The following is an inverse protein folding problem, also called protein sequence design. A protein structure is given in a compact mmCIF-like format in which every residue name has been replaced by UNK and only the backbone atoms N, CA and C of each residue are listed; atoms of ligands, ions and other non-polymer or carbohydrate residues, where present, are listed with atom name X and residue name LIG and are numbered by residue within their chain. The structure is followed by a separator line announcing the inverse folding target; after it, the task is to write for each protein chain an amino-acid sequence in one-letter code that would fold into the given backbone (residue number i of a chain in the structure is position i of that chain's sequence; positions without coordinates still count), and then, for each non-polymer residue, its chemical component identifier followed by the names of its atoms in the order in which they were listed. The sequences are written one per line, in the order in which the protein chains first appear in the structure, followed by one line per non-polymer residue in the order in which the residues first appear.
data_IF_630061896641
#
_entry.id   IF_630061896641
#
_cell.length_a   1.000
_cell.length_b   1.000
_cell.length_c   1.000
_cell.angle_alpha   90.00
_cell.angle_beta   90.00
_cell.angle_gamma   90.00
#
_symmetry.space_group_name_H-M   'P 1'
#
loop_
_entity.id
_entity.type
_entity.pdbx_description
1 polymer ?
#
# COMPACT_ATOMS: atom_id res chain seq x y z
N UNK A 1 -11.04 -5.03 3.32
CA UNK A 1 -10.22 -3.72 4.31
C UNK A 1 -9.38 -3.16 4.78
N UNK A 2 -9.27 -2.38 4.16
CA UNK A 2 -7.39 -1.83 5.14
C UNK A 2 -7.42 -0.98 5.92
N UNK A 3 -6.12 -0.69 6.74
CA UNK A 3 -6.03 -0.32 7.89
C UNK A 3 -4.49 0.21 7.66
N UNK A 4 -4.07 1.13 8.79
CA UNK A 4 -2.81 1.91 8.45
C UNK A 4 -2.21 0.94 10.18
N UNK A 5 -0.69 0.73 9.61
CA UNK A 5 -0.24 -0.44 10.38
C UNK A 5 -0.06 0.24 11.72
N UNK A 6 1.25 1.21 12.14
CA UNK A 6 1.10 1.66 13.26
C UNK A 6 2.27 3.09 12.87
N UNK A 7 2.29 3.95 13.93
CA UNK A 7 3.26 5.15 13.66
C UNK A 7 4.75 4.93 14.75
N UNK A 8 4.78 3.65 15.44
CA UNK A 8 5.19 3.61 16.33
C UNK A 8 6.75 3.38 16.38
N UNK A 9 7.07 3.16 15.18
CA UNK A 9 8.56 2.74 14.91
C UNK A 9 8.64 0.80 15.52
N UNK A 10 9.92 0.93 15.82
CA UNK A 10 10.05 -0.84 16.33
C UNK A 10 9.40 -0.93 17.75
N UNK A 11 9.13 -0.15 18.41
CA UNK A 11 8.54 0.19 19.63
C UNK A 11 7.08 -0.96 20.00
N UNK A 12 6.39 -0.69 19.14
CA UNK A 12 5.08 -1.66 19.47
C UNK A 12 4.69 -2.04 17.81
N UNK A 13 4.16 -3.01 17.39
CA UNK A 13 3.74 -3.73 15.90
C UNK A 13 2.54 -3.06 15.78
N UNK A 14 1.56 -3.60 14.64
CA UNK A 14 0.60 -3.14 14.28
C UNK A 14 -0.71 -2.87 15.34
N UNK A 15 -0.99 -1.69 15.49
CA UNK A 15 -2.07 -1.42 16.38
C UNK A 15 -3.62 -1.86 15.81
N UNK A 16 -4.59 -2.46 16.70
CA UNK A 16 -6.09 -2.67 16.15
C UNK A 16 -6.70 -1.15 15.19
N UNK A 17 -6.85 -1.48 14.15
CA UNK A 17 -7.20 -2.68 13.41
C UNK A 17 -5.97 -3.56 12.75
N UNK A 18 -5.23 -3.24 12.49
CA UNK A 18 -4.51 -3.54 11.61
C UNK A 18 -3.56 -5.02 12.17
N UNK A 19 -3.92 -5.13 13.68
CA UNK A 19 -2.94 -6.60 14.26
C UNK A 19 -4.68 -7.71 13.52
N UNK A 20 -5.65 -7.37 13.19
CA UNK A 20 -6.42 -8.05 12.98
C UNK A 20 -6.33 -9.00 11.50
N UNK A 21 -6.17 -10.22 11.69
CA UNK A 21 -6.03 -11.07 10.76
C UNK A 21 -6.52 -11.05 9.17
N UNK A 22 -7.88 -10.74 9.13
CA UNK A 22 -9.04 -10.05 8.23
C UNK A 22 -8.98 -8.96 7.69
N UNK A 23 -8.19 -7.94 7.88
CA UNK A 23 -7.62 -6.44 7.67
C UNK A 23 -6.12 -6.72 6.76
N UNK A 24 -6.08 -6.20 5.49
CA UNK A 24 -4.99 -5.74 4.75
C UNK A 24 -4.58 -4.38 5.43
N UNK A 25 -3.41 -4.76 6.06
CA UNK A 25 -2.34 -3.20 6.95
C UNK A 25 -1.48 -2.83 6.03
N UNK A 26 -0.97 -1.58 5.95
CA UNK A 26 -0.12 -1.23 4.87
C UNK A 26 0.53 -0.50 6.00
N UNK A 27 1.14 -0.71 5.58
CA UNK A 27 3.00 -0.11 6.06
C UNK A 27 3.56 1.39 5.34
N UNK A 28 4.24 1.81 5.60
CA UNK A 28 4.78 3.71 5.27
C UNK A 28 6.18 2.84 4.52
N UNK A 29 6.14 3.67 3.62
CA UNK A 29 7.84 4.14 2.80
C UNK A 29 7.86 5.25 2.47
N UNK A 30 9.20 5.97 2.20
CA UNK A 30 9.77 6.78 1.90
C UNK A 30 9.70 6.26 -0.06
N UNK A 31 9.83 7.32 -0.98
CA UNK A 31 9.58 7.69 -2.64
C UNK A 31 10.68 6.28 -3.09
N UNK A 32 11.37 6.11 -2.48
CA UNK A 32 12.63 4.92 -3.02
C UNK A 32 12.23 3.63 -2.51
N UNK A 33 11.00 3.43 -1.47
CA UNK A 33 10.59 2.01 -1.33
C UNK A 33 11.25 1.56 0.25
N UNK A 34 11.76 2.88 0.47
CA UNK A 34 12.63 2.14 2.19
C UNK A 34 11.50 2.32 2.95
N UNK A 35 11.75 1.49 4.10
CA UNK A 35 10.89 1.63 5.51
C UNK A 35 10.60 3.07 6.07
N UNK A 36 9.62 3.79 6.50
CA UNK A 36 9.45 4.48 7.29
C UNK A 36 10.24 4.48 9.02
N UNK A 37 11.08 5.49 9.22
CA UNK A 37 11.48 5.03 10.50
C UNK A 37 10.32 5.06 11.38
N UNK A 38 8.95 5.23 11.28
CA UNK A 38 8.07 5.25 12.13
C UNK A 38 6.95 4.02 11.91
N UNK A 39 7.24 3.51 10.77
CA UNK A 39 6.08 2.26 10.47
C UNK A 39 6.79 1.10 11.00
N UNK A 40 6.01 -0.06 11.71
CA UNK A 40 5.96 -0.75 12.57
C UNK A 40 6.92 -1.99 11.82
N UNK A 41 8.00 -2.63 12.59
CA UNK A 41 8.97 -3.46 12.00
C UNK A 41 7.81 -4.65 11.27
N UNK A 42 8.53 -4.91 9.74
CA UNK A 42 7.65 -6.09 9.21
C UNK A 42 7.80 -7.48 10.03
N UNK A 43 6.63 -7.99 10.08
CA UNK A 43 6.19 -8.99 10.45
C UNK A 43 6.81 -10.25 9.76
N UNK A 44 7.55 -11.34 10.31
CA UNK A 44 7.92 -12.56 10.04
C UNK A 44 6.90 -13.29 8.85
N UNK A 45 7.00 -14.18 8.31
CA UNK A 45 6.19 -14.86 7.57
C UNK A 45 5.15 -14.17 7.17
N UNK A 46 4.99 -12.54 7.22
CA UNK A 46 3.23 -11.97 6.60
C UNK A 46 3.93 -11.36 5.40
N UNK A 47 2.67 -11.41 4.78
CA UNK A 47 2.80 -10.49 3.58
C UNK A 47 2.90 -8.85 4.27
N UNK A 48 3.90 -7.76 4.19
CA UNK A 48 3.80 -6.58 4.66
C UNK A 48 3.56 -5.63 3.14
N UNK A 49 2.49 -5.71 3.13
CA UNK A 49 2.18 -4.27 2.46
C UNK A 49 3.07 -2.92 2.46
N UNK A 50 3.52 -2.28 1.62
CA UNK A 50 3.74 -1.18 1.94
C UNK A 50 3.45 0.13 0.57
N UNK A 51 3.41 1.08 0.93
CA UNK A 51 3.39 2.07 -0.40
C UNK A 51 3.87 3.29 0.30
N UNK A 52 4.12 4.74 -0.63
CA UNK A 52 4.68 5.86 0.14
C UNK A 52 3.49 6.26 0.82
N UNK A 53 4.28 6.62 2.17
CA UNK A 53 3.58 7.23 3.41
C UNK A 53 4.29 8.60 3.82
N UNK A 54 5.82 8.98 3.37
CA UNK A 54 6.33 10.30 3.82
C UNK A 54 6.29 11.34 2.97
N UNK A 55 5.48 12.52 3.35
CA UNK A 55 5.61 13.71 2.83
C UNK A 55 4.77 13.72 1.88
N UNK A 56 3.24 13.24 1.98
CA UNK A 56 1.99 13.35 1.23
C UNK A 56 1.86 14.55 0.97
N UNK A 57 1.59 14.90 0.39
CA UNK A 57 0.56 16.28 0.41
C UNK A 57 -0.72 16.07 -0.51
N UNK A 58 -1.36 16.63 1.04
CA UNK A 58 -2.92 16.45 0.68
C UNK A 58 -3.96 17.39 1.47
N UNK A 59 -4.98 17.41 0.54
CA UNK A 59 -6.06 18.75 0.76
C UNK A 59 -5.96 18.67 2.82
N UNK A 60 -6.40 19.77 3.19
CA UNK A 60 -6.35 20.11 4.50
C UNK A 60 -7.16 20.96 4.90
N UNK A 61 -7.61 20.57 6.31
CA UNK A 61 -9.09 21.33 6.60
C UNK A 61 -8.76 22.97 6.17
N UNK A 62 -9.85 23.89 5.51
CA UNK A 62 -9.04 24.91 5.53
C UNK A 62 -9.21 26.57 7.18
N UNK A 63 -9.72 26.11 8.13
CA UNK A 63 -9.42 27.03 9.10
C UNK A 63 -8.18 25.94 9.98
N UNK A 64 -7.70 24.90 9.55
CA UNK A 64 -6.00 24.69 10.26
C UNK A 64 -5.06 24.80 9.10
N UNK A 65 -5.85 25.43 8.27
CA UNK A 65 -4.60 25.41 6.97
C UNK A 65 -4.05 27.11 6.53
N UNK A 66 -2.38 27.36 6.66
CA UNK A 66 -1.94 28.49 6.48
C UNK A 66 -1.70 28.92 4.94
N UNK A 67 -1.65 27.58 4.09
CA UNK A 67 -1.63 28.20 2.87
C UNK A 67 -2.94 27.95 2.19
N UNK A 68 -2.95 29.06 1.29
CA UNK A 68 -4.38 29.46 0.25
C UNK A 68 -4.64 28.20 -0.75
N UNK A 69 -3.99 27.48 -0.87
CA UNK A 69 -4.23 25.99 -1.70
C UNK A 69 -4.67 25.21 -0.55
N UNK A 70 -4.92 25.28 0.66
CA UNK A 70 -5.77 24.38 1.94
C UNK A 70 -5.09 22.71 1.59
N UNK A 71 -3.26 23.04 1.66
CA UNK A 71 -2.68 21.78 0.85
C UNK A 71 -1.44 21.48 2.19
N UNK A 72 -1.48 20.09 3.18
CA UNK A 72 -0.06 20.02 4.03
C UNK A 72 0.13 19.04 3.33
N UNK A 73 1.40 18.92 3.33
CA UNK A 73 2.45 17.67 3.15
C UNK A 73 2.27 16.64 5.01
N UNK A 74 2.13 15.56 4.68
CA UNK A 74 2.22 14.88 6.11
C UNK A 74 2.74 13.73 5.73
N UNK A 75 3.43 12.75 6.69
CA UNK A 75 3.50 11.40 6.98
C UNK A 75 3.33 10.66 8.27
N UNK A 76 3.06 9.37 7.43
CA UNK A 76 2.31 8.65 8.14
C UNK A 76 1.69 7.19 7.74
N UNK A 77 1.65 5.80 8.36
CA UNK A 77 1.24 4.87 7.59
C UNK A 77 -0.41 5.22 7.34
N UNK A 78 -1.01 6.22 8.19
CA UNK A 78 -2.80 6.82 7.99
C UNK A 78 -2.64 7.27 6.41
N UNK A 79 -1.18 7.69 5.88
CA UNK A 79 -1.61 8.25 4.38
C UNK A 79 -0.89 7.48 3.61
N UNK A 80 -0.18 6.03 3.77
CA UNK A 80 0.01 5.27 2.84
C UNK A 80 -1.34 4.59 2.53
N UNK A 81 -1.93 4.21 4.06
CA UNK A 81 -3.62 3.56 3.36
C UNK A 81 -3.91 3.78 2.12
N UNK A 82 -4.45 5.67 2.13
CA UNK A 82 -5.76 5.76 1.19
C UNK A 82 -4.75 5.91 -0.27
N UNK A 83 -3.45 5.60 -0.54
CA UNK A 83 -2.91 5.29 -1.36
C UNK A 83 -3.41 4.05 -2.16
N UNK A 84 -2.58 3.14 -1.07
CA UNK A 84 -3.04 1.37 -1.18
C UNK A 84 -4.44 1.54 -2.08
N UNK A 85 -5.44 2.01 -1.09
CA UNK A 85 -6.88 2.11 -1.35
C UNK A 85 -6.84 2.05 -2.70
N UNK A 86 -6.81 3.42 -2.99
CA UNK A 86 -6.96 3.71 -4.53
C UNK A 86 -5.99 3.12 -5.77
N UNK A 87 -4.97 2.37 -5.18
CA UNK A 87 -4.50 1.50 -6.34
C UNK A 87 -5.40 0.51 -6.81
N UNK A 88 -5.45 -0.49 -5.18
CA UNK A 88 -6.73 -1.18 -5.20
C UNK A 88 -8.02 -1.15 -6.23
N UNK A 89 -8.76 0.31 -5.15
CA UNK A 89 -10.06 0.79 -6.39
C UNK A 89 -9.56 0.38 -7.67
N UNK A 90 -8.75 1.05 -8.47
CA UNK A 90 -8.30 1.38 -9.74
C UNK A 90 -8.30 -0.65 -10.35
N UNK A 91 -7.62 -1.50 -9.52
CA UNK A 91 -7.24 -2.83 -10.09
C UNK A 91 -8.85 -3.53 -9.80
N UNK A 92 -9.63 -3.18 -9.05
CA UNK A 92 -10.79 -3.68 -8.59
C UNK A 92 -11.61 -3.39 -10.09
N UNK A 93 -11.82 -1.88 -10.45
CA UNK A 93 -12.64 -1.16 -11.55
C UNK A 93 -12.13 -1.89 -12.72
N UNK A 94 -10.57 -2.00 -12.97
CA UNK A 94 -10.44 -2.97 -14.09
C UNK A 94 -10.70 -4.17 -14.53
N UNK A 95 -10.56 -4.84 -13.30
CA UNK A 95 -11.00 -6.33 -13.08
C UNK A 95 -12.56 -6.07 -13.38
N UNK A 96 -13.50 -5.08 -13.14
CA UNK A 96 -14.86 -5.54 -13.27
C UNK A 96 -15.04 -5.55 -14.73
N UNK A 97 -14.12 -4.92 -15.93
CA UNK A 97 -14.40 -4.02 -17.05
C UNK A 97 -13.83 -5.34 -17.85
N UNK A 98 -12.96 -6.00 -17.66
CA UNK A 98 -12.00 -7.00 -18.43
C UNK A 98 -11.83 -8.35 -17.93
N UNK A 99 -12.41 -8.22 -16.52
CA UNK A 99 -12.70 -10.29 -16.31
C UNK A 99 -13.80 -10.43 -16.15
N UNK A 100 -14.37 -11.80 -16.35
CA UNK A 100 -15.45 -12.54 -16.13
C UNK A 100 -16.04 -12.42 -14.01
N UNK A 101 -17.08 -11.99 -13.98
CA UNK A 101 -17.78 -11.66 -12.94
C UNK A 101 -17.57 -11.77 -11.91
N UNK A 102 -17.39 -13.62 -12.23
CA UNK A 102 -16.98 -14.15 -11.12
C UNK A 102 -15.47 -14.61 -10.89
N UNK A 103 -14.62 -13.71 -11.81
CA UNK A 103 -13.21 -13.65 -11.12
C UNK A 103 -12.74 -12.28 -10.51
N UNK A 104 -13.67 -11.33 -10.95
CA UNK A 104 -13.76 -9.96 -10.44
C UNK A 104 -14.46 -10.25 -8.78
N UNK A 105 -15.70 -10.69 -8.78
CA UNK A 105 -16.27 -10.37 -7.27
C UNK A 105 -14.67 -11.51 -6.61
N UNK A 106 -14.06 -12.64 -7.06
CA UNK A 106 -13.18 -13.17 -6.34
C UNK A 106 -11.97 -12.39 -5.50
N UNK A 107 -11.62 -10.98 -6.60
CA UNK A 107 -10.61 -10.16 -5.99
C UNK A 107 -11.22 -9.25 -4.56
N UNK A 108 -12.59 -9.16 -4.50
CA UNK A 108 -12.80 -8.53 -3.04
C UNK A 108 -12.38 -9.34 -2.20
N UNK A 109 -12.39 -10.81 -1.68
CA UNK A 109 -11.43 -11.09 -0.70
C UNK A 109 -10.46 -11.13 -0.57
N UNK A 110 -10.00 -10.94 0.73
CA UNK A 110 -8.70 -10.32 1.49
C UNK A 110 -7.54 -11.01 0.65
N UNK A 111 -7.74 -12.49 0.86
CA UNK A 111 -6.53 -13.49 0.57
C UNK A 111 -6.25 -13.23 -1.09
N UNK A 112 -7.47 -13.20 -1.86
CA UNK A 112 -7.08 -12.72 -3.80
C UNK A 112 -6.41 -11.33 -3.59
N UNK A 113 -6.68 -10.10 -2.77
CA UNK A 113 -6.67 -8.98 -2.85
C UNK A 113 -4.95 -8.48 -2.52
N UNK A 114 -4.36 -9.90 -1.61
CA UNK A 114 -3.17 -9.35 -0.93
C UNK A 114 -2.18 -10.06 -1.82
N UNK A 115 -2.88 -11.85 -2.34
CA UNK A 115 -1.73 -12.05 -3.54
C UNK A 115 -1.84 -10.85 -4.82
N UNK A 116 -2.77 -10.28 -5.34
CA UNK A 116 -2.51 -9.60 -5.93
C UNK A 116 -1.78 -8.09 -5.89
N UNK A 117 -1.98 -7.90 -4.79
CA UNK A 117 -1.33 -6.99 -4.84
C UNK A 117 0.31 -7.05 -4.08
N UNK A 118 0.74 -8.14 -3.82
CA UNK A 118 2.10 -8.77 -3.72
C UNK A 118 2.25 -8.86 -5.17
N UNK A 119 1.84 -9.27 -5.79
CA UNK A 119 2.24 -9.55 -7.09
C UNK A 119 2.91 -8.22 -8.05
N UNK A 120 1.67 -7.11 -7.46
CA UNK A 120 2.03 -5.78 -8.21
C UNK A 120 3.35 -4.85 -7.83
N UNK A 121 3.84 -5.77 -6.33
CA UNK A 121 5.44 -5.47 -5.63
C UNK A 121 6.27 -5.95 -6.49
N UNK A 122 6.16 -7.31 -6.99
CA UNK A 122 7.35 -8.14 -7.89
C UNK A 122 7.83 -7.79 -8.73
N UNK A 123 9.29 -7.50 -8.75
CA UNK A 123 9.73 -6.75 -10.16
C UNK A 123 10.48 -7.71 -10.98
N UNK A 124 10.44 -8.99 -10.63
CA UNK A 124 11.00 -10.08 -11.25
C UNK A 124 11.12 -11.36 -10.18
N UNK A 125 12.12 -12.23 -11.60
CA UNK A 125 11.65 -13.61 -10.70
C UNK A 125 12.90 -13.75 -9.37
N UNK A 126 14.25 -12.53 -9.08
CA UNK A 126 14.95 -12.48 -8.10
C UNK A 126 14.56 -11.44 -6.87
N UNK A 127 13.29 -10.81 -7.20
CA UNK A 127 12.91 -9.95 -6.46
C UNK A 127 13.07 -10.13 -4.78
N UNK A 128 13.59 -9.76 -4.02
CA UNK A 128 13.40 -9.41 -2.81
C UNK A 128 13.07 -8.27 -2.55
N UNK A 129 11.78 -7.96 -0.97
CA UNK A 129 11.45 -7.12 -0.96
C UNK A 129 12.34 -6.04 -0.08
N UNK A 130 12.79 -5.23 0.04
CA UNK A 130 13.47 -3.94 0.72
C UNK A 130 13.10 -4.10 2.21
N UNK A 131 13.75 -4.16 3.60
CA UNK A 131 12.87 -4.09 4.47
C UNK A 131 11.51 -5.09 5.29
N UNK A 132 11.89 -6.48 4.03
CA UNK A 132 10.57 -7.31 3.68
C UNK A 132 9.28 -6.47 3.53
N UNK A 133 9.46 -5.30 3.05
CA UNK A 133 8.08 -4.86 2.50
C UNK A 133 7.99 -5.18 1.08
N UNK A 134 6.90 -4.87 0.62
CA UNK A 134 6.14 -5.19 -0.50
C UNK A 134 5.80 -4.11 -1.09
N UNK A 135 6.56 -3.17 -1.27
CA UNK A 135 6.66 -1.80 -1.93
C UNK A 135 5.58 -1.63 -3.19
N UNK A 136 4.89 -1.04 -3.52
CA UNK A 136 3.66 -0.81 -3.98
C UNK A 136 3.62 0.57 -4.75
N UNK A 137 4.36 0.84 -5.81
CA UNK A 137 4.04 2.08 -6.54
C UNK A 137 3.39 1.82 -7.73
N UNK A 138 3.20 2.44 -8.36
CA UNK A 138 2.20 3.11 -9.74
C UNK A 138 3.38 3.43 -10.64
N UNK A 139 4.51 2.40 -11.52
CA UNK A 139 5.01 3.03 -12.71
C UNK A 139 4.47 3.56 -13.78
N UNK A 140 4.98 4.63 -14.63
CA UNK A 140 4.44 5.36 -15.61
C UNK A 140 5.36 4.28 -16.60
N UNK A 141 6.64 4.11 -16.02
CA UNK A 141 6.99 2.79 -17.21
C UNK A 141 5.87 1.60 -17.88
N UNK A 142 5.76 1.77 -18.74
CA UNK A 142 4.93 0.32 -19.30
C UNK A 142 5.54 -0.77 -18.91
N UNK A 143 7.22 -0.69 -18.64
CA UNK A 143 7.87 -2.50 -18.43
C UNK A 143 7.48 -2.62 -16.63
N UNK A 144 7.73 -1.49 -15.83
CA UNK A 144 7.19 -1.86 -14.40
C UNK A 144 5.86 -1.59 -14.15
N UNK A 145 4.93 -1.03 -14.91
CA UNK A 145 3.24 -1.15 -14.63
C UNK A 145 2.88 -2.38 -13.45
N UNK A 146 2.89 -3.44 -14.45
CA UNK A 146 2.88 -4.70 -13.77
C UNK A 146 3.54 -6.01 -14.02
N UNK A 147 4.40 -5.58 -14.98
CA UNK A 147 5.42 -6.71 -16.04
C UNK A 147 6.24 -7.58 -15.64
N UNK A 148 6.03 -8.82 -15.13
CA UNK A 148 7.33 -9.82 -15.38
C UNK A 148 6.75 -11.04 -16.62
N UNK A 149 7.61 -10.63 -17.79
CA UNK A 149 7.01 -12.04 -18.68
C UNK A 149 6.44 -12.78 -17.76
N UNK A 150 5.42 -13.87 -18.10
CA UNK A 150 5.30 -14.81 -17.16
C UNK A 150 6.31 -15.98 -18.63
N UNK A 151 7.13 -16.91 -18.04
CA UNK A 151 7.93 -17.65 -19.03
C UNK A 151 7.47 -18.97 -18.11
#
# INVERSE_FOLDING_TARGET
MFAAASNSGARLGRAYPASNPHIIYVHSTDTNGEASGFSPTAEPNSINLATVGESVESAWPTLLSQDSRCLQSQSGTSYATPIMVGITAFLLQYASLHLPQKQALALKRREKMEALLRRCAIRGPNYKPRDNYFYIHLSLHKHNLFRGELD
#
